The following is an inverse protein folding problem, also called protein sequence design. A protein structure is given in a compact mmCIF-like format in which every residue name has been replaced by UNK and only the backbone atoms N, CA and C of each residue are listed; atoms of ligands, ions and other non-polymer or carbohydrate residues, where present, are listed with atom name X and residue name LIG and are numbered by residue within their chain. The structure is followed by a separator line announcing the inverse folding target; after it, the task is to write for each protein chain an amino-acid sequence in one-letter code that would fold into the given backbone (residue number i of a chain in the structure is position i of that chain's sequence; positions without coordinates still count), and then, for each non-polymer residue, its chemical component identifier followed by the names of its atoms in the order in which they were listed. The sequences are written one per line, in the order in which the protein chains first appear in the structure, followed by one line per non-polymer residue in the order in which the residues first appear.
data_IF_363258006963
#
_entry.id   IF_363258006963
#
_cell.length_a   1.000
_cell.length_b   1.000
_cell.length_c   1.000
_cell.angle_alpha   90.00
_cell.angle_beta   90.00
_cell.angle_gamma   90.00
#
_symmetry.space_group_name_H-M   'P 1'
#
loop_
_entity.id
_entity.type
_entity.pdbx_description
1 polymer ?
#
# COMPACT_ATOMS: atom_id res chain seq x y z
N UNK A 1 11.23 -34.30 11.44
CA UNK A 1 12.23 -33.26 11.86
C UNK A 1 10.94 -31.87 12.30
N UNK A 2 10.99 -31.59 13.38
CA UNK A 2 9.71 -30.91 14.46
C UNK A 2 10.67 -29.26 14.26
N UNK A 3 9.77 -29.06 12.99
CA UNK A 3 10.28 -27.53 12.96
C UNK A 3 10.04 -26.52 13.59
N UNK A 4 10.76 -26.30 15.06
CA UNK A 4 10.32 -25.32 16.37
C UNK A 4 10.33 -23.77 15.40
N UNK A 5 9.06 -23.10 15.84
CA UNK A 5 8.52 -21.43 15.25
C UNK A 5 8.46 -21.08 16.69
N UNK A 6 9.15 -19.66 16.14
CA UNK A 6 8.90 -18.30 17.06
C UNK A 6 7.84 -17.27 16.81
N UNK A 7 7.10 -17.13 17.32
CA UNK A 7 6.11 -15.41 16.95
C UNK A 7 6.57 -14.55 17.15
N UNK A 8 6.77 -13.97 16.24
CA UNK A 8 7.04 -12.57 15.85
C UNK A 8 5.76 -10.96 15.56
N UNK A 9 5.75 -10.05 16.35
CA UNK A 9 5.25 -9.06 15.71
C UNK A 9 5.51 -7.78 15.30
N UNK A 10 4.99 -7.26 14.54
CA UNK A 10 5.11 -6.31 13.83
C UNK A 10 4.84 -5.03 14.67
N UNK A 11 6.04 -4.25 14.96
CA UNK A 11 5.38 -3.04 15.39
C UNK A 11 4.82 -1.52 14.89
N UNK A 12 4.84 -2.06 13.32
CA UNK A 12 3.92 -0.86 12.07
C UNK A 12 2.40 -1.16 11.94
N UNK A 13 1.93 -2.44 12.08
CA UNK A 13 0.94 -3.34 11.68
C UNK A 13 0.42 -4.04 12.75
N UNK A 14 0.89 -4.68 13.73
CA UNK A 14 0.15 -5.34 14.76
C UNK A 14 0.71 -7.21 14.43
N UNK A 15 0.90 -7.31 13.08
CA UNK A 15 0.22 -8.75 12.18
C UNK A 15 1.79 -9.90 13.33
N UNK A 16 1.14 -11.04 13.87
CA UNK A 16 1.81 -11.56 14.55
C UNK A 16 2.16 -12.85 13.20
N UNK A 17 3.31 -13.08 13.19
CA UNK A 17 3.99 -14.46 12.15
C UNK A 17 5.14 -15.50 13.12
N UNK A 18 5.12 -16.18 12.41
CA UNK A 18 6.08 -17.62 12.87
C UNK A 18 7.57 -17.24 12.00
N UNK A 19 8.69 -17.16 12.79
CA UNK A 19 9.83 -17.52 11.77
C UNK A 19 10.46 -18.91 12.32
N UNK A 20 11.22 -19.67 11.56
CA UNK A 20 12.61 -20.48 12.72
C UNK A 20 13.47 -19.48 13.12
N UNK A 21 14.00 -19.88 14.19
CA UNK A 21 15.00 -19.34 15.07
C UNK A 21 16.12 -20.21 14.92
N UNK A 22 16.36 -20.84 13.73
CA UNK A 22 17.73 -21.38 13.18
C UNK A 22 17.96 -20.49 12.12
N UNK A 23 17.52 -19.56 11.68
CA UNK A 23 17.20 -18.34 10.51
C UNK A 23 17.62 -17.10 11.15
N UNK A 24 17.82 -16.71 12.49
CA UNK A 24 18.23 -15.71 13.10
C UNK A 24 19.53 -15.59 13.75
N UNK A 25 20.10 -15.25 13.68
CA UNK A 25 21.57 -14.75 14.08
C UNK A 25 21.44 -14.14 14.77
N UNK A 26 22.33 -14.09 16.74
CA UNK A 26 22.59 -13.33 17.60
C UNK A 26 22.58 -12.01 17.45
N UNK A 27 23.34 -11.63 16.48
CA UNK A 27 22.86 -9.87 15.90
C UNK A 27 21.89 -9.40 15.59
N UNK A 28 20.70 -10.35 15.40
CA UNK A 28 19.46 -9.63 14.97
C UNK A 28 19.25 -9.69 13.28
N UNK A 29 18.07 -10.24 12.26
CA UNK A 29 18.18 -10.54 11.23
C UNK A 29 17.16 -8.81 10.41
N UNK A 30 17.23 -8.64 9.93
CA UNK A 30 16.31 -7.66 9.00
C UNK A 30 15.21 -8.62 8.69
N UNK A 31 14.00 -8.55 9.03
CA UNK A 31 12.82 -9.13 8.08
C UNK A 31 11.76 -8.27 7.43
N UNK A 32 10.98 -8.55 6.54
CA UNK A 32 10.07 -7.98 5.78
C UNK A 32 8.50 -8.25 6.49
N UNK A 33 8.04 -7.88 7.12
CA UNK A 33 6.54 -7.87 7.50
C UNK A 33 5.54 -8.32 5.68
N UNK A 34 5.45 -9.21 6.28
CA UNK A 34 4.29 -9.40 4.86
C UNK A 34 3.00 -9.01 4.55
N UNK A 35 2.44 -8.30 5.90
CA UNK A 35 1.13 -7.64 5.78
C UNK A 35 1.39 -5.71 5.17
N UNK A 36 2.16 -5.59 6.02
CA UNK A 36 2.74 -4.04 5.53
C UNK A 36 4.18 -3.96 4.81
N UNK A 37 4.72 -4.77 4.51
CA UNK A 37 5.79 -4.70 3.78
C UNK A 37 7.22 -3.90 4.37
N UNK A 38 6.81 -3.01 6.11
CA UNK A 38 7.89 -2.71 6.68
C UNK A 38 9.34 -3.80 7.06
N UNK A 39 10.02 -3.04 6.81
CA UNK A 39 11.48 -3.75 7.28
C UNK A 39 11.82 -3.47 8.81
N UNK A 40 11.96 -4.13 9.52
CA UNK A 40 12.53 -4.26 11.13
C UNK A 40 12.99 -5.15 11.02
N UNK A 41 14.01 -4.98 12.59
CA UNK A 41 15.16 -6.33 13.07
C UNK A 41 14.00 -6.84 14.19
N UNK A 42 14.89 -8.08 14.22
CA UNK A 42 14.20 -8.72 15.17
C UNK A 42 15.06 -9.45 16.25
N UNK A 43 15.36 -9.27 17.52
CA UNK A 43 15.99 -9.86 18.16
C UNK A 43 15.94 -11.19 19.21
N UNK A 44 16.73 -12.34 19.16
CA UNK A 44 15.53 -13.58 20.03
C UNK A 44 16.16 -13.10 20.85
N UNK A 45 15.13 -13.45 21.96
CA UNK A 45 15.32 -13.46 23.80
C UNK A 45 16.09 -14.29 24.05
N UNK A 46 17.09 -14.21 25.42
CA UNK A 46 18.27 -14.88 25.51
C UNK A 46 17.85 -16.49 25.98
N UNK A 47 16.58 -16.74 26.43
CA UNK A 47 16.08 -17.86 27.09
C UNK A 47 16.06 -19.11 26.63
N UNK A 48 16.79 -19.21 25.33
CA UNK A 48 16.91 -20.46 24.30
C UNK A 48 17.78 -21.13 24.54
N UNK A 49 18.98 -19.96 24.80
CA UNK A 49 20.86 -20.13 24.94
C UNK A 49 20.80 -20.78 26.31
N UNK A 50 20.51 -22.35 26.67
CA UNK A 50 20.96 -23.08 27.86
C UNK A 50 21.36 -24.04 27.53
N UNK A 51 22.95 -24.03 27.72
CA UNK A 51 24.06 -24.86 27.02
C UNK A 51 25.46 -24.50 26.67
N UNK A 52 25.89 -24.11 28.06
CA UNK A 52 27.75 -24.52 28.47
C UNK A 52 28.65 -23.82 27.42
N UNK A 53 29.31 -23.54 27.14
CA UNK A 53 30.03 -23.00 28.68
C UNK A 53 31.20 -21.68 28.33
N UNK A 54 32.27 -20.93 28.88
CA UNK A 54 33.35 -20.65 28.87
C UNK A 54 34.34 -20.21 27.59
N UNK A 55 34.50 -19.17 27.54
CA UNK A 55 35.90 -18.27 27.99
C UNK A 55 35.87 -17.04 28.22
N UNK A 56 36.33 -16.20 29.01
CA UNK A 56 36.81 -14.86 28.79
C UNK A 56 37.93 -14.80 28.28
N UNK A 57 38.20 -13.77 27.62
CA UNK A 57 39.30 -12.85 27.66
C UNK A 57 39.04 -11.69 26.66
N UNK A 58 38.83 -10.60 26.85
CA UNK A 58 40.38 -9.56 26.93
C UNK A 58 40.29 -9.75 25.51
N UNK A 59 40.00 -7.94 24.98
CA UNK A 59 40.78 -6.97 25.63
C UNK A 59 40.71 -5.78 24.35
N UNK A 60 40.66 -4.48 25.42
CA UNK A 60 40.33 -2.98 24.80
C UNK A 60 41.32 -2.91 23.47
N UNK A 61 40.94 -2.17 23.05
CA UNK A 61 41.50 -0.81 21.95
C UNK A 61 40.39 0.27 21.54
N UNK A 62 40.33 0.91 22.24
CA UNK A 62 40.86 2.44 21.69
C UNK A 62 40.82 2.66 20.72
N UNK A 63 39.65 3.74 19.93
CA UNK A 63 39.82 5.17 20.31
C UNK A 63 40.28 5.86 19.02
N UNK A 64 39.07 6.63 18.20
CA UNK A 64 39.47 7.39 16.88
C UNK A 64 38.17 7.80 16.50
N UNK A 65 38.13 9.15 17.23
CA UNK A 65 36.91 10.15 16.98
C UNK A 65 38.05 10.92 15.47
N UNK A 66 37.63 10.52 14.40
CA UNK A 66 37.60 12.16 13.15
C UNK A 66 36.58 12.50 12.60
N UNK A 67 36.47 13.40 11.88
CA UNK A 67 35.31 14.15 11.30
C UNK A 67 35.06 14.15 9.86
N UNK A 68 33.69 14.70 9.42
CA UNK A 68 33.93 13.76 7.41
C UNK A 68 34.77 15.67 7.20
N UNK A 69 34.57 15.12 5.73
CA UNK A 69 35.28 16.28 4.95
C UNK A 69 33.95 16.51 3.56
N UNK A 70 33.43 17.28 3.63
CA UNK A 70 33.04 18.68 2.78
C UNK A 70 32.51 17.49 1.55
N UNK A 71 31.26 18.42 1.13
CA UNK A 71 30.90 19.17 -0.02
C UNK A 71 31.42 19.26 -0.83
N UNK A 72 31.62 19.39 -2.65
CA UNK A 72 31.61 20.23 -3.54
C UNK A 72 30.39 20.88 -4.04
N UNK A 73 29.87 21.88 -3.75
CA UNK A 73 28.83 22.99 -4.25
C UNK A 73 29.34 22.83 -5.82
N UNK A 74 28.26 22.48 -6.83
CA UNK A 74 28.43 22.96 -7.82
C UNK A 74 27.32 23.68 -8.14
N UNK A 75 27.30 24.78 -8.24
CA UNK A 75 26.67 26.39 -8.67
C UNK A 75 26.81 26.08 -10.06
N UNK A 76 25.49 25.82 -10.55
CA UNK A 76 25.73 26.57 -12.25
C UNK A 76 24.44 26.32 -12.69
N UNK A 77 23.39 26.90 -11.99
CA UNK A 77 22.20 27.42 -13.65
C UNK A 77 22.92 28.78 -14.11
N UNK A 78 22.47 29.70 -15.48
CA UNK A 78 21.39 29.36 -15.97
C UNK A 78 21.53 29.32 -17.60
N UNK A 79 20.19 28.95 -17.84
CA UNK A 79 20.14 29.92 -19.42
C UNK A 79 19.23 29.45 -20.13
N UNK A 80 17.39 29.32 -19.88
CA UNK A 80 16.98 29.69 -21.08
C UNK A 80 17.44 29.46 -22.47
N UNK A 81 16.65 28.46 -23.00
CA UNK A 81 16.06 28.71 -24.88
C UNK A 81 14.98 28.39 -24.76
N UNK A 82 13.92 29.24 -24.78
CA UNK A 82 12.79 29.07 -25.40
C UNK A 82 12.77 28.96 -26.96
N UNK A 83 11.99 27.40 -27.62
CA UNK A 83 11.69 26.94 -28.92
C UNK A 83 10.42 27.40 -29.11
N UNK A 84 10.32 28.01 -29.82
CA UNK A 84 8.80 27.86 -30.61
C UNK A 84 8.44 27.16 -30.74
N UNK A 85 7.05 26.55 -31.31
CA UNK A 85 6.20 26.06 -32.19
C UNK A 85 6.48 25.89 -33.70
N UNK A 86 6.46 24.70 -34.18
CA UNK A 86 5.24 24.32 -35.04
C UNK A 86 4.42 23.73 -35.06
N UNK A 87 3.00 23.85 -35.08
CA UNK A 87 2.06 22.69 -35.26
C UNK A 87 2.60 21.78 -36.57
N UNK A 88 2.13 20.87 -36.62
CA UNK A 88 1.08 20.24 -37.66
C UNK A 88 0.61 19.00 -37.27
N UNK A 89 -0.80 18.85 -37.75
CA UNK A 89 -0.83 17.29 -38.19
C UNK A 89 -1.28 16.27 -36.84
N UNK A 90 -2.98 16.20 -37.07
CA UNK A 90 -3.35 15.39 -36.73
C UNK A 90 -4.98 15.26 -37.34
N UNK A 91 -4.92 13.96 -38.84
CA UNK A 91 -5.73 14.23 -39.66
C UNK A 91 -7.26 13.52 -38.76
N UNK A 92 -8.11 14.07 -39.41
CA UNK A 92 -9.56 13.99 -39.15
C UNK A 92 -10.60 12.73 -39.93
N UNK A 93 -10.16 11.98 -39.42
CA UNK A 93 -10.93 10.61 -40.25
C UNK A 93 -12.03 10.43 -39.57
N UNK A 94 -12.66 10.35 -39.99
CA UNK A 94 -14.35 9.92 -39.38
C UNK A 94 -14.78 8.64 -39.51
N UNK A 95 -15.55 9.04 -38.54
CA UNK A 95 -16.86 7.57 -38.27
C UNK A 95 -17.81 7.39 -38.19
N UNK A 96 -19.31 7.32 -38.88
CA UNK A 96 -20.87 7.92 -38.54
C UNK A 96 -21.34 7.51 -36.77
N UNK A 97 -22.45 8.11 -36.49
CA UNK A 97 -23.52 7.53 -35.82
C UNK A 97 -23.99 6.27 -36.23
N UNK A 98 -23.79 5.13 -35.34
CA UNK A 98 -24.29 3.71 -35.58
C UNK A 98 -25.78 4.28 -34.52
N UNK A 99 -27.00 4.62 -35.02
CA UNK A 99 -28.34 4.28 -34.71
C UNK A 99 -29.34 3.09 -34.81
N UNK A 100 -29.55 2.29 -33.55
CA UNK A 100 -30.23 1.14 -33.63
C UNK A 100 -31.08 1.19 -32.74
N UNK A 101 -32.62 1.74 -32.68
CA UNK A 101 -33.98 1.31 -31.64
C UNK A 101 -33.68 -0.09 -30.81
N UNK A 102 -34.23 -0.12 -29.59
CA UNK A 102 -35.65 -0.79 -29.27
C UNK A 102 -35.82 -2.19 -29.85
N UNK A 103 -36.49 -3.08 -29.13
CA UNK A 103 -37.56 -2.74 -28.31
C UNK A 103 -37.36 -4.14 -27.27
N UNK A 104 -38.65 -4.13 -26.52
CA UNK A 104 -38.92 -5.36 -25.78
C UNK A 104 -38.52 -6.66 -25.15
N UNK A 105 -38.17 -6.53 -23.84
CA UNK A 105 -39.67 -7.12 -22.76
C UNK A 105 -39.53 -8.61 -22.84
N UNK A 106 -39.47 -9.09 -21.15
CA UNK A 106 -40.45 -10.30 -20.89
C UNK A 106 -40.09 -10.41 -19.83
N UNK A 107 -40.32 -10.87 -18.38
CA UNK A 107 -40.54 -11.74 -16.89
C UNK A 107 -39.23 -12.85 -16.96
N UNK A 108 -39.77 -12.54 -15.59
CA UNK A 108 -38.90 -13.79 -14.92
C UNK A 108 -38.91 -13.39 -13.52
N UNK A 109 -40.07 -13.05 -12.68
CA UNK A 109 -39.88 -13.37 -11.82
C UNK A 109 -39.87 -14.25 -10.85
N UNK A 110 -39.27 -14.69 -9.31
CA UNK A 110 -39.54 -15.58 -8.42
C UNK A 110 -37.94 -16.78 -8.29
N UNK A 111 -37.45 -16.50 -7.49
CA UNK A 111 -38.03 -16.64 -5.79
C UNK A 111 -36.80 -16.47 -4.99
N UNK A 112 -37.40 -15.21 -3.69
CA UNK A 112 -36.94 -15.68 -2.32
C UNK A 112 -36.24 -17.12 -1.99
N UNK A 113 -35.59 -16.79 -1.15
CA UNK A 113 -34.95 -18.15 -0.48
C UNK A 113 -34.26 -17.59 0.77
N UNK A 114 -34.93 -17.49 1.90
CA UNK A 114 -34.34 -17.12 3.41
C UNK A 114 -33.49 -17.61 3.76
N UNK A 115 -32.37 -17.56 4.32
CA UNK A 115 -31.03 -18.18 4.99
C UNK A 115 -31.80 -18.87 6.37
N UNK A 116 -31.54 -20.10 6.74
CA UNK A 116 -31.96 -20.58 8.04
C UNK A 116 -30.74 -19.89 8.86
N UNK A 117 -31.45 -19.61 9.96
CA UNK A 117 -31.13 -18.79 11.31
C UNK A 117 -30.24 -19.83 12.26
N UNK A 118 -29.04 -19.64 12.48
CA UNK A 118 -28.57 -20.39 13.91
C UNK A 118 -28.16 -21.56 14.22
N UNK A 119 -27.24 -21.55 14.97
CA UNK A 119 -26.37 -20.55 16.18
C UNK A 119 -24.95 -20.59 16.06
N UNK A 120 -24.72 -19.53 16.94
CA UNK A 120 -23.53 -19.18 17.06
C UNK A 120 -22.48 -19.60 17.97
N UNK A 121 -21.35 -20.15 17.81
CA UNK A 121 -20.31 -20.52 18.56
C UNK A 121 -18.94 -19.30 18.29
N UNK A 122 -19.16 -18.72 19.48
CA UNK A 122 -18.11 -18.18 19.79
C UNK A 122 -16.62 -18.55 19.89
N UNK A 123 -15.39 -17.97 19.63
CA UNK A 123 -14.35 -18.47 20.47
C UNK A 123 -13.09 -18.73 19.11
N UNK A 124 -12.14 -18.19 18.49
CA UNK A 124 -11.15 -17.43 18.99
C UNK A 124 -9.56 -18.69 18.10
N UNK A 125 -10.26 -18.92 17.18
CA UNK A 125 -9.53 -19.57 16.01
C UNK A 125 -9.43 -19.81 14.90
N UNK A 126 -10.36 -18.32 14.36
CA UNK A 126 -10.36 -17.98 12.89
C UNK A 126 -9.52 -17.03 12.39
N UNK A 127 -8.80 -15.99 13.86
CA UNK A 127 -7.83 -15.60 13.40
C UNK A 127 -6.34 -15.87 12.64
N UNK A 128 -5.99 -16.97 13.41
CA UNK A 128 -4.93 -17.68 13.18
C UNK A 128 -4.88 -18.88 11.76
N UNK A 129 -5.90 -19.38 11.40
CA UNK A 129 -6.36 -20.13 10.54
C UNK A 129 -6.73 -19.01 9.43
N UNK A 130 -6.64 -17.97 9.28
CA UNK A 130 -6.83 -17.02 8.11
C UNK A 130 -5.26 -16.56 7.48
N UNK A 131 -4.55 -17.25 8.47
CA UNK A 131 -3.32 -16.47 7.65
C UNK A 131 -2.26 -16.91 7.42
N UNK A 132 -2.62 -17.61 6.86
CA UNK A 132 -1.75 -18.67 5.36
C UNK A 132 -2.32 -19.02 4.02
N UNK A 133 -3.57 -18.62 3.77
CA UNK A 133 -4.27 -19.25 2.72
C UNK A 133 -4.94 -18.37 1.93
N UNK A 134 -5.37 -17.61 2.15
CA UNK A 134 -6.07 -16.94 0.91
C UNK A 134 -6.77 -14.87 1.65
N UNK A 135 -6.00 -14.21 1.45
CA UNK A 135 -6.28 -12.71 2.21
C UNK A 135 -7.73 -12.69 1.06
N UNK A 136 -8.19 -12.23 1.61
CA UNK A 136 -9.57 -11.32 1.08
C UNK A 136 -9.76 -10.59 0.71
N UNK A 137 -10.57 -10.99 -1.13
CA UNK A 137 -11.03 -9.37 -1.71
C UNK A 137 -10.70 -8.28 -1.63
N UNK A 138 -11.43 -8.26 -0.43
CA UNK A 138 -11.35 -6.77 0.55
C UNK A 138 -10.39 -6.27 0.62
N UNK A 139 -9.02 -6.96 1.55
CA UNK A 139 -7.79 -6.75 1.95
C UNK A 139 -7.24 -6.55 0.76
N UNK A 140 -7.10 -7.79 -0.39
CA UNK A 140 -6.48 -6.93 -1.77
C UNK A 140 -6.48 -5.75 -1.80
N UNK A 141 -8.20 -5.23 -2.34
CA UNK A 141 -8.29 -3.95 -2.65
C UNK A 141 -7.72 -2.66 -1.87
N UNK A 142 -8.03 -2.66 -0.32
CA UNK A 142 -7.50 -1.98 0.07
C UNK A 142 -5.68 -1.42 0.15
N UNK A 143 -5.44 -2.69 0.10
CA UNK A 143 -3.73 -2.62 -0.40
C UNK A 143 -3.43 -2.11 -1.72
N UNK A 144 -4.34 -2.34 -2.74
CA UNK A 144 -4.47 -1.87 -4.31
C UNK A 144 -4.26 -0.24 -3.94
N UNK A 145 -5.21 -0.05 -3.51
CA UNK A 145 -5.41 1.54 -3.14
C UNK A 145 -4.75 2.19 -2.96
N UNK A 146 -3.95 2.23 -1.52
CA UNK A 146 -2.79 2.45 -0.98
C UNK A 146 -1.84 2.31 -1.82
N UNK A 147 -1.56 1.46 -2.65
CA UNK A 147 -0.21 1.47 -3.33
C UNK A 147 -0.72 2.28 -4.58
N UNK A 148 -1.76 2.31 -5.34
CA UNK A 148 -2.04 3.66 -6.05
C UNK A 148 -1.88 4.93 -5.64
N UNK A 149 -2.38 5.02 -4.51
CA UNK A 149 -2.23 6.61 -4.25
C UNK A 149 -0.67 6.84 -3.83
N UNK A 150 -0.23 5.80 -2.96
CA UNK A 150 1.45 6.40 -2.73
C UNK A 150 2.09 6.54 -3.87
N UNK A 151 1.87 6.06 -5.35
CA UNK A 151 2.36 6.03 -6.40
C UNK A 151 2.23 7.71 -7.09
N UNK A 152 1.25 8.27 -6.87
CA UNK A 152 0.73 9.92 -7.45
C UNK A 152 1.82 10.25 -6.48
N UNK A 153 2.46 10.22 -5.54
CA UNK A 153 2.63 11.16 -4.50
C UNK A 153 4.44 10.67 -5.01
N UNK A 154 4.80 9.65 -5.22
CA UNK A 154 5.93 8.95 -5.76
C UNK A 154 6.49 9.62 -7.02
N UNK A 155 6.12 9.93 -8.15
CA UNK A 155 5.86 10.89 -9.39
C UNK A 155 5.89 11.90 -9.37
N UNK A 156 4.94 12.50 -8.58
CA UNK A 156 4.71 14.21 -8.56
C UNK A 156 5.26 14.55 -7.31
N UNK A 157 6.38 14.27 -6.71
CA UNK A 157 6.64 15.17 -5.29
C UNK A 157 6.52 16.31 -5.21
N UNK A 158 6.94 17.39 -6.21
CA UNK A 158 7.24 19.04 -6.35
C UNK A 158 5.98 19.09 -6.27
N UNK A 159 4.82 18.64 -6.85
CA UNK A 159 3.36 19.24 -7.46
C UNK A 159 2.63 18.91 -5.83
N UNK A 160 2.94 17.95 -5.66
CA UNK A 160 2.64 17.37 -4.05
C UNK A 160 2.94 18.37 -2.64
N UNK A 161 3.98 18.78 -2.99
CA UNK A 161 4.36 20.17 -2.03
C UNK A 161 3.83 21.11 -1.74
N UNK A 162 3.59 21.75 -3.05
CA UNK A 162 2.90 22.83 -3.77
C UNK A 162 1.37 23.00 -3.64
N UNK A 163 0.95 21.74 -4.10
CA UNK A 163 -0.85 21.48 -3.15
C UNK A 163 -0.99 21.48 -1.98
N UNK A 164 0.13 20.65 -1.32
CA UNK A 164 -0.34 21.00 0.38
C UNK A 164 0.12 22.48 0.64
N UNK A 165 0.88 23.11 0.28
CA UNK A 165 0.62 24.55 0.71
C UNK A 165 0.20 25.75 0.09
N UNK A 166 -0.34 25.32 -0.77
CA UNK A 166 -1.62 26.35 -1.17
C UNK A 166 -2.98 25.73 -1.10
N UNK A 167 -3.39 24.88 -0.47
CA UNK A 167 -4.48 23.66 0.16
C UNK A 167 -4.82 23.34 -1.18
N UNK A 168 -4.66 23.35 -2.40
CA UNK A 168 -5.26 22.98 -3.76
C UNK A 168 -5.30 21.33 -3.69
N UNK A 169 -5.05 20.45 -3.05
CA UNK A 169 -4.88 19.18 -3.37
C UNK A 169 -5.58 18.38 -3.98
N UNK A 170 -6.92 18.44 -4.26
CA UNK A 170 -8.40 18.08 -4.81
C UNK A 170 -7.65 18.36 -6.24
N UNK A 171 -7.87 19.70 -6.57
CA UNK A 171 -7.82 19.96 -7.58
C UNK A 171 -6.53 20.12 -8.36
N UNK A 172 -5.42 19.89 -7.85
CA UNK A 172 -3.43 19.84 -8.25
C UNK A 172 -3.34 18.09 -8.22
N UNK A 173 -4.31 16.98 -7.89
CA UNK A 173 -4.33 15.66 -7.84
C UNK A 173 -5.21 14.90 -9.03
N UNK A 174 -6.72 15.55 -9.53
CA UNK A 174 -7.79 15.21 -10.22
C UNK A 174 -7.57 14.11 -11.10
N UNK A 175 -6.62 14.60 -12.47
CA UNK A 175 -6.23 13.78 -13.13
C UNK A 175 -5.85 12.41 -12.67
N UNK A 176 -4.49 12.38 -11.90
CA UNK A 176 -4.13 11.44 -11.14
C UNK A 176 -4.81 10.46 -10.12
N UNK A 177 -5.77 11.04 -9.85
CA UNK A 177 -6.94 10.31 -9.02
C UNK A 177 -7.63 9.64 -9.96
N UNK A 178 -8.14 10.48 -10.76
CA UNK A 178 -9.38 9.99 -12.15
C UNK A 178 -8.54 8.34 -12.70
N UNK A 179 -7.28 8.61 -13.13
CA UNK A 179 -6.50 7.54 -13.34
C UNK A 179 -6.54 6.53 -12.72
N UNK A 180 -5.88 6.49 -11.51
CA UNK A 180 -5.70 5.51 -10.56
C UNK A 180 -6.79 4.97 -9.99
N UNK A 181 -8.23 6.07 -9.97
CA UNK A 181 -9.61 5.06 -9.73
C UNK A 181 -9.86 4.41 -10.79
N UNK A 182 -9.34 4.25 -12.13
CA UNK A 182 -10.24 3.81 -13.37
C UNK A 182 -9.45 2.41 -13.17
N UNK A 183 -7.92 2.64 -12.75
CA UNK A 183 -7.21 1.41 -12.97
C UNK A 183 -7.28 0.23 -11.52
N UNK A 184 -8.08 0.72 -10.23
CA UNK A 184 -8.75 0.54 -9.57
C UNK A 184 -9.83 -0.24 -9.39
N UNK A 185 -10.85 0.21 -10.30
CA UNK A 185 -12.13 -0.30 -10.64
C UNK A 185 -11.61 -1.77 -11.78
N UNK A 186 -10.67 -1.31 -12.62
CA UNK A 186 -10.16 -2.49 -13.58
C UNK A 186 -9.50 -3.74 -12.87
N UNK A 187 -8.70 -3.61 -11.65
CA UNK A 187 -8.47 -4.64 -10.69
C UNK A 187 -8.84 -5.02 -9.96
N UNK A 188 -9.99 -4.46 -8.93
CA UNK A 188 -11.13 -4.81 -8.45
C UNK A 188 -12.01 -5.37 -8.43
N UNK A 189 -12.73 -4.35 -9.77
CA UNK A 189 -14.32 -4.99 -10.42
C UNK A 189 -15.09 -3.67 -9.47
N UNK A 190 -15.98 -3.54 -10.55
CA UNK A 190 -16.77 -2.09 -9.99
C UNK A 190 -17.78 -2.08 -8.87
N UNK A 191 -18.33 -3.73 -8.69
CA UNK A 191 -18.82 -3.45 -7.32
C UNK A 191 -18.23 -3.69 -5.87
N UNK A 192 -17.11 -4.16 -5.97
CA UNK A 192 -16.11 -3.43 -4.88
C UNK A 192 -15.44 -2.46 -4.32
N UNK A 193 -15.31 -1.69 -5.63
CA UNK A 193 -14.84 -0.76 -5.91
C UNK A 193 -15.43 0.36 -5.41
N UNK A 194 -17.14 0.42 -5.81
CA UNK A 194 -17.94 1.41 -5.82
C UNK A 194 -18.73 1.34 -4.31
N UNK A 195 -18.98 -0.11 -3.94
CA UNK A 195 -19.90 -0.67 -2.57
C UNK A 195 -18.78 -0.58 -1.45
N UNK A 196 -17.44 0.13 -1.88
CA UNK A 196 -16.43 0.52 -0.56
C UNK A 196 -15.96 1.84 -0.78
N UNK A 197 -15.17 2.36 0.33
CA UNK A 197 -14.36 3.47 0.93
C UNK A 197 -13.16 3.56 0.80
N UNK A 198 -12.76 2.10 0.41
CA UNK A 198 -11.03 1.81 0.51
C UNK A 198 -9.83 2.68 -0.07
N UNK A 199 -10.50 3.18 -1.43
CA UNK A 199 -10.10 3.99 -1.93
C UNK A 199 -10.02 5.81 -1.54
N UNK A 200 -10.87 6.31 -1.45
CA UNK A 200 -11.37 7.34 -0.51
C UNK A 200 -10.50 7.39 0.83
N UNK A 201 -10.99 6.28 1.58
CA UNK A 201 -9.63 6.11 3.14
C UNK A 201 -8.22 6.32 2.68
N UNK A 202 -7.72 5.55 1.35
CA UNK A 202 -6.27 6.07 0.84
C UNK A 202 -5.96 7.14 0.48
N UNK A 203 -6.92 8.38 0.24
CA UNK A 203 -6.78 9.10 -0.47
C UNK A 203 -6.26 10.39 0.90
N UNK A 204 -7.19 9.96 2.16
CA UNK A 204 -7.32 10.81 3.05
C UNK A 204 -6.24 10.61 3.77
N UNK A 205 -5.88 9.19 4.23
CA UNK A 205 -4.51 8.72 4.85
C UNK A 205 -3.29 9.42 4.54
N UNK A 206 -3.30 9.01 2.76
CA UNK A 206 -1.40 9.48 2.55
C UNK A 206 -1.65 10.65 1.37
N UNK A 207 -2.50 10.82 0.86
CA UNK A 207 -2.24 11.94 0.06
C UNK A 207 -2.23 12.88 0.78
N UNK A 208 -3.93 13.10 1.75
CA UNK A 208 -4.36 14.09 2.87
C UNK A 208 -3.56 14.25 4.06
N UNK A 209 -2.43 12.78 4.12
CA UNK A 209 -1.84 13.25 5.49
C UNK A 209 -2.88 12.69 6.93
N UNK A 210 -3.73 11.79 6.79
CA UNK A 210 -4.84 11.58 7.75
C UNK A 210 -5.87 12.81 7.85
N UNK A 211 -5.95 14.42 7.16
CA UNK A 211 -7.05 14.90 6.50
C UNK A 211 -8.39 14.26 5.82
N UNK A 212 -9.75 14.33 6.31
CA UNK A 212 -11.25 13.64 5.64
C UNK A 212 -11.28 15.12 4.74
N UNK A 213 -10.45 14.95 2.86
CA UNK A 213 -10.68 15.91 2.12
C UNK A 213 -11.94 15.50 1.16
N UNK A 214 -11.47 13.66 1.05
CA UNK A 214 -12.90 13.33 0.19
C UNK A 214 -14.14 12.31 1.29
N UNK A 215 -14.79 12.15 0.37
CA UNK A 215 -16.04 11.83 1.65
C UNK A 215 -17.15 10.62 0.27
N UNK A 216 -17.28 9.77 0.94
CA UNK A 216 -18.38 8.80 0.13
C UNK A 216 -17.22 7.17 0.00
N UNK A 217 -18.37 6.54 -1.31
CA UNK A 217 -17.88 5.65 -1.77
C UNK A 217 -17.61 5.54 -3.01
N UNK A 218 -17.00 4.64 -3.57
CA UNK A 218 -16.70 4.55 -4.81
C UNK A 218 -15.72 5.80 -5.80
N UNK A 219 -16.51 6.57 -6.88
CA UNK A 219 -15.22 7.32 -7.51
C UNK A 219 -15.31 8.46 -6.59
N UNK A 220 -13.61 8.74 -6.58
CA UNK A 220 -13.74 10.57 -5.89
C UNK A 220 -14.48 11.46 -6.54
N UNK A 221 -14.90 12.32 -5.59
CA UNK A 221 -15.31 13.89 -6.52
C UNK A 221 -15.47 14.93 -5.36
#
# INVERSE_FOLDING_TARGET
MTTRSLSVQCPSCEATFAIDPLRVPREGIPVICSDCLRVFRIELPLALVRGEGMDATSSEDAGATDPPPEEPEFAGEPASRAVEDPALAAEEFGVPPAQVAEEAAEVGSSRSGRPPEEPAVEGTLSAAAARFGRRSPSDRARRLARVLVSDMITYHPARYEEARESGTLVQAFEEEIEKSWEEYVEQVGPELAEGTDFFIAALNDILARGETLFRGTGRPG
#
